data_IF_500191351012
#
_entry.id   IF_500191351012
#
_cell.length_a   1.000
_cell.length_b   1.000
_cell.length_c   1.000
_cell.angle_alpha   90.00
_cell.angle_beta   90.00
_cell.angle_gamma   90.00
#
_symmetry.space_group_name_H-M   'P 1'
#
loop_
_entity.id
_entity.type
_entity.pdbx_description
1 polymer ?
#
# COMPACT_ATOMS: atom_id res chain seq x y z
N UNK A 1 -5.39 -45.94 -66.71
CA UNK A 1 -5.65 -44.64 -66.49
C UNK A 1 -6.76 -44.14 -65.48
N UNK A 2 -6.21 -44.03 -63.96
CA UNK A 2 -7.08 -43.02 -63.34
C UNK A 2 -6.39 -41.79 -62.81
N UNK A 3 -8.27 -41.31 -62.88
CA UNK A 3 -7.52 -39.31 -62.94
C UNK A 3 -6.92 -38.66 -61.50
N UNK A 4 -5.93 -37.91 -61.16
CA UNK A 4 -5.24 -37.44 -60.45
C UNK A 4 -6.06 -36.55 -59.67
N UNK A 5 -6.14 -36.85 -58.54
CA UNK A 5 -6.83 -35.53 -58.01
C UNK A 5 -6.60 -34.10 -57.72
N UNK A 6 -7.08 -33.40 -58.00
CA UNK A 6 -6.51 -32.04 -57.53
C UNK A 6 -5.67 -31.73 -56.13
N UNK A 7 -4.85 -31.12 -55.87
CA UNK A 7 -4.49 -30.48 -54.82
C UNK A 7 -5.16 -29.14 -54.08
N UNK A 8 -5.72 -29.30 -53.05
CA UNK A 8 -6.25 -28.42 -52.44
C UNK A 8 -5.70 -27.46 -51.49
N UNK A 9 -5.63 -26.28 -51.94
CA UNK A 9 -5.69 -25.44 -50.96
C UNK A 9 -4.22 -24.72 -50.10
N UNK A 10 -3.65 -23.90 -50.44
CA UNK A 10 -2.49 -23.57 -49.64
C UNK A 10 -2.94 -22.69 -48.43
N UNK A 11 -2.66 -23.60 -47.12
CA UNK A 11 -2.93 -22.84 -45.56
C UNK A 11 -1.61 -21.84 -45.68
N UNK A 12 -2.09 -20.50 -45.55
CA UNK A 12 -1.69 -19.68 -45.17
C UNK A 12 -1.78 -19.20 -43.61
N UNK A 13 -1.12 -19.57 -42.86
CA UNK A 13 -1.51 -19.07 -41.20
C UNK A 13 -0.47 -17.66 -41.15
N UNK A 14 -0.93 -16.90 -40.94
CA UNK A 14 -0.97 -15.36 -40.54
C UNK A 14 -0.19 -15.24 -39.24
N UNK A 15 1.08 -14.95 -39.38
CA UNK A 15 1.37 -14.60 -37.70
C UNK A 15 0.53 -13.82 -36.57
N UNK A 16 -0.13 -14.72 -35.61
CA UNK A 16 -0.57 -14.25 -35.08
C UNK A 16 -0.15 -12.80 -34.12
N UNK A 17 -0.73 -11.72 -33.45
CA UNK A 17 -0.44 -10.54 -32.95
C UNK A 17 -0.52 -10.82 -32.01
N UNK A 18 0.59 -10.94 -31.29
CA UNK A 18 0.46 -10.96 -29.51
C UNK A 18 -0.07 -9.58 -29.24
N UNK A 19 -1.85 -9.86 -28.16
CA UNK A 19 -1.62 -9.08 -28.16
C UNK A 19 -1.58 -7.69 -27.20
N UNK A 20 -0.47 -6.75 -28.45
CA UNK A 20 -0.54 -5.65 -27.14
C UNK A 20 -0.80 -5.23 -25.99
N UNK A 21 -0.60 -5.58 -24.39
CA UNK A 21 -0.74 -4.99 -23.49
C UNK A 21 -1.03 -3.63 -23.35
N UNK A 22 -1.96 -2.88 -23.95
CA UNK A 22 -2.79 -1.59 -23.39
C UNK A 22 -2.25 -1.66 -21.71
N UNK A 23 -1.42 -0.83 -21.35
CA UNK A 23 -1.35 -0.45 -19.76
C UNK A 23 -2.38 0.73 -19.78
N UNK A 24 -3.63 0.27 -19.43
CA UNK A 24 -4.75 1.09 -19.33
C UNK A 24 -4.14 1.89 -17.96
N UNK A 25 -4.49 3.06 -18.05
CA UNK A 25 -3.85 3.94 -17.00
C UNK A 25 -5.39 3.87 -15.84
N UNK A 26 -5.56 2.67 -15.02
CA UNK A 26 -6.58 2.99 -14.64
C UNK A 26 -6.75 4.29 -13.56
N UNK A 27 -8.16 4.50 -13.99
CA UNK A 27 -8.41 6.12 -13.70
C UNK A 27 -8.03 6.09 -11.58
N UNK A 28 -7.31 7.53 -12.09
CA UNK A 28 -6.50 7.93 -11.06
C UNK A 28 -7.15 8.35 -9.40
N UNK A 29 -8.62 7.61 -9.28
CA UNK A 29 -9.39 7.92 -8.06
C UNK A 29 -9.12 6.34 -7.07
N UNK A 30 -8.53 5.41 -8.14
CA UNK A 30 -8.38 4.28 -7.00
C UNK A 30 -6.87 3.98 -6.98
N UNK A 31 -6.95 3.76 -5.15
CA UNK A 31 -6.03 2.68 -4.77
C UNK A 31 -5.34 1.59 -5.52
N UNK A 32 -3.72 1.90 -5.66
CA UNK A 32 -3.03 0.51 -6.12
C UNK A 32 -3.74 -1.03 -6.14
N UNK A 33 -4.01 -1.88 -6.41
CA UNK A 33 -3.79 -2.79 -6.63
C UNK A 33 -3.18 -3.50 -5.78
N UNK A 34 -2.30 -3.41 -5.61
CA UNK A 34 -1.34 -4.12 -4.60
C UNK A 34 -1.04 -3.34 -3.24
N UNK A 35 -1.36 -2.13 -3.28
CA UNK A 35 -1.29 -0.93 -2.11
C UNK A 35 -2.37 -1.46 -0.95
N UNK A 36 -3.68 -1.55 -2.14
CA UNK A 36 -5.18 -2.08 -1.58
C UNK A 36 -4.79 -3.39 -0.47
N UNK A 37 -4.42 -4.30 -1.36
CA UNK A 37 -4.00 -5.69 -0.80
C UNK A 37 -3.35 -5.94 -0.05
N UNK A 38 -2.01 -4.91 0.67
CA UNK A 38 -1.45 -5.23 1.44
C UNK A 38 -2.45 -4.68 2.79
N UNK A 39 -2.72 -3.52 2.47
CA UNK A 39 -3.89 -2.79 3.53
C UNK A 39 -5.00 -3.56 3.76
N UNK A 40 -5.67 -3.65 3.17
CA UNK A 40 -6.94 -4.77 3.15
C UNK A 40 -6.33 -5.94 3.83
N UNK A 41 -5.57 -6.69 3.57
CA UNK A 41 -4.99 -8.34 4.38
C UNK A 41 -5.47 -7.90 6.18
N UNK A 42 -4.22 -6.56 6.50
CA UNK A 42 -3.98 -6.39 7.81
C UNK A 42 -5.80 -5.89 8.22
N UNK A 43 -6.74 -4.90 6.92
CA UNK A 43 -8.01 -4.56 7.51
C UNK A 43 -8.77 -5.92 8.00
N UNK A 44 -8.52 -6.87 7.00
CA UNK A 44 -9.61 -7.77 7.53
C UNK A 44 -9.25 -9.21 8.78
N UNK A 45 -7.91 -8.51 8.61
CA UNK A 45 -7.82 -9.89 9.96
C UNK A 45 -8.11 -8.72 11.20
N UNK A 46 -7.94 -7.46 11.35
CA UNK A 46 -8.27 -6.90 12.39
C UNK A 46 -10.19 -6.54 12.78
N UNK A 47 -10.60 -6.77 11.66
CA UNK A 47 -12.02 -6.90 12.06
C UNK A 47 -12.41 -7.79 12.63
N UNK A 48 -11.93 -9.36 12.30
CA UNK A 48 -12.22 -10.19 12.94
C UNK A 48 -11.52 -10.32 14.14
N UNK A 49 -10.33 -10.23 14.66
CA UNK A 49 -9.36 -10.14 15.55
C UNK A 49 -8.87 -8.95 16.24
N UNK A 50 -9.48 -8.39 16.27
CA UNK A 50 -8.44 -6.76 16.62
C UNK A 50 -8.42 -6.79 18.06
N UNK A 51 -7.38 -5.81 18.20
CA UNK A 51 -6.57 -6.00 20.03
C UNK A 51 -8.01 -5.54 20.57
N UNK A 52 -7.68 -6.02 22.24
CA UNK A 52 -9.07 -5.68 23.47
C UNK A 52 -8.16 -4.60 23.85
N UNK A 53 -9.13 -3.26 24.14
CA UNK A 53 -9.18 -2.83 25.10
C UNK A 53 -8.93 -3.09 26.81
N UNK A 54 -8.94 -2.17 27.45
CA UNK A 54 -9.17 -2.06 29.07
C UNK A 54 -10.29 -2.82 28.92
N UNK A 55 -11.69 -2.04 28.74
CA UNK A 55 -12.95 -2.14 28.83
C UNK A 55 -13.22 -3.38 27.71
N UNK A 56 -12.50 -4.25 27.50
CA UNK A 56 -13.32 -5.33 26.40
C UNK A 56 -13.17 -4.64 24.87
N UNK A 57 -13.29 -3.00 24.89
CA UNK A 57 -13.64 -2.57 23.03
C UNK A 57 -12.49 -2.95 22.66
N UNK A 58 -13.54 -3.18 21.08
CA UNK A 58 -12.78 -3.71 20.04
C UNK A 58 -11.47 -1.79 19.52
N UNK A 59 -10.68 -2.86 19.71
CA UNK A 59 -9.56 -1.17 19.12
C UNK A 59 -8.81 -1.92 17.72
N UNK A 60 -9.40 -1.84 16.59
CA UNK A 60 -9.10 -2.13 15.31
C UNK A 60 -8.35 -1.20 14.59
N UNK A 61 -8.19 0.29 14.77
CA UNK A 61 -6.80 0.68 14.49
C UNK A 61 -5.87 -0.06 14.71
N UNK A 62 -5.38 0.16 16.37
CA UNK A 62 -4.83 -0.33 16.72
C UNK A 62 -4.06 -1.53 16.61
N UNK A 63 -4.48 -2.49 16.31
CA UNK A 63 -4.62 -3.86 15.14
C UNK A 63 -4.17 -3.50 14.43
N UNK A 64 -4.35 -3.01 12.88
CA UNK A 64 -3.57 -2.16 11.65
C UNK A 64 -2.55 -1.90 11.52
N UNK A 65 -2.53 -0.87 12.56
CA UNK A 65 -1.19 0.00 12.46
C UNK A 65 -0.20 -0.78 13.27
N UNK A 66 -0.19 -1.88 14.14
CA UNK A 66 0.54 -2.67 14.99
C UNK A 66 1.11 -3.94 13.78
N UNK A 67 0.44 -4.58 12.66
CA UNK A 67 0.94 -5.26 11.79
C UNK A 67 1.36 -4.48 10.88
N UNK A 68 0.61 -3.45 10.30
CA UNK A 68 1.90 -1.97 9.85
C UNK A 68 3.25 -1.71 9.78
N UNK A 69 3.17 -1.46 11.82
CA UNK A 69 4.48 -1.47 11.95
C UNK A 69 5.34 -2.11 12.21
N UNK A 70 4.96 -3.75 12.63
CA UNK A 70 5.81 -4.90 12.41
C UNK A 70 6.17 -4.72 11.00
N UNK A 71 5.44 -4.98 10.05
CA UNK A 71 5.94 -5.15 8.73
C UNK A 71 7.02 -3.80 7.91
N UNK A 72 6.96 -2.39 8.81
CA UNK A 72 7.89 -1.36 8.71
C UNK A 72 9.30 -1.30 9.38
N UNK A 73 9.64 -1.99 10.70
CA UNK A 73 10.58 -2.55 11.56
C UNK A 73 11.50 -3.08 10.69
N UNK A 74 10.64 -4.69 10.39
CA UNK A 74 11.40 -5.77 9.42
C UNK A 74 11.83 -5.58 8.20
N UNK A 75 11.59 -4.40 7.56
CA UNK A 75 11.86 -3.86 6.49
C UNK A 75 12.84 -2.46 6.45
N UNK A 76 13.30 -2.41 7.83
CA UNK A 76 14.30 -1.62 8.39
C UNK A 76 13.87 0.12 8.25
N UNK A 77 12.57 0.59 8.55
CA UNK A 77 11.82 1.55 7.95
C UNK A 77 12.09 1.71 6.91
N UNK A 78 12.08 0.70 6.04
CA UNK A 78 11.52 1.12 4.50
C UNK A 78 10.34 0.50 3.67
N UNK A 79 9.24 0.04 4.58
CA UNK A 79 7.88 -0.27 4.26
C UNK A 79 7.18 0.89 3.34
N UNK A 80 6.94 0.91 2.07
CA UNK A 80 6.40 1.80 1.38
C UNK A 80 4.64 1.85 1.94
N UNK A 81 3.88 1.30 3.17
CA UNK A 81 3.23 1.75 4.14
C UNK A 81 3.31 2.31 5.02
N UNK A 82 3.39 3.33 5.11
CA UNK A 82 3.95 4.34 6.54
C UNK A 82 3.04 4.29 7.69
N UNK A 83 2.35 3.51 8.47
CA UNK A 83 1.82 3.56 9.41
C UNK A 83 1.69 4.60 10.77
N UNK A 84 0.66 5.59 11.04
CA UNK A 84 0.84 6.65 12.61
C UNK A 84 1.55 7.68 12.30
N UNK A 85 2.08 8.14 10.73
CA UNK A 85 2.90 9.47 10.43
C UNK A 85 2.45 10.87 10.91
N UNK A 86 2.88 11.06 11.84
CA UNK A 86 2.21 12.62 12.19
C UNK A 86 3.07 13.35 11.41
N UNK A 87 2.38 14.43 10.67
CA UNK A 87 3.21 16.00 9.83
C UNK A 87 2.36 17.32 10.92
N UNK A 88 3.45 17.73 10.97
CA UNK A 88 3.54 19.18 11.13
C UNK A 88 2.63 20.11 10.19
N UNK A 89 1.62 20.49 10.31
CA UNK A 89 0.40 21.16 9.76
C UNK A 89 0.90 22.60 9.24
N UNK A 90 2.00 23.20 10.34
CA UNK A 90 2.40 24.72 10.16
C UNK A 90 2.99 24.83 8.96
N UNK A 91 3.67 23.82 8.50
CA UNK A 91 4.86 24.17 7.02
C UNK A 91 4.06 23.99 5.84
N UNK A 92 4.67 24.77 4.85
CA UNK A 92 3.83 24.53 4.08
C UNK A 92 5.21 24.05 2.78
N UNK A 93 4.77 22.54 2.21
CA UNK A 93 3.95 21.91 2.95
C UNK A 93 4.05 21.08 3.96
N UNK A 94 2.86 20.36 4.85
CA UNK A 94 3.31 20.02 5.99
C UNK A 94 4.28 18.80 5.70
N UNK A 95 4.89 18.94 6.75
CA UNK A 95 6.39 17.97 6.89
C UNK A 95 6.12 17.14 7.96
N UNK A 96 6.38 15.70 7.68
CA UNK A 96 6.46 14.22 8.62
C UNK A 96 7.49 14.61 9.96
N UNK A 97 7.18 14.27 10.88
CA UNK A 97 7.42 14.04 12.06
C UNK A 97 8.08 12.97 12.31
N UNK A 98 9.71 12.79 12.01
CA UNK A 98 10.12 11.52 11.84
C UNK A 98 11.12 11.22 13.32
N UNK A 99 11.46 10.34 13.14
CA UNK A 99 13.10 9.92 13.64
C UNK A 99 14.38 11.12 13.70
N UNK A 100 15.43 11.30 14.48
CA UNK A 100 16.33 11.92 14.31
C UNK A 100 17.07 11.63 13.08
N UNK A 101 17.38 10.12 13.30
CA UNK A 101 18.56 9.16 12.68
C UNK A 101 18.08 8.67 11.44
N UNK A 102 16.75 8.10 10.97
CA UNK A 102 16.21 7.15 10.17
C UNK A 102 14.84 8.07 9.60
N UNK A 103 15.37 9.08 8.81
CA UNK A 103 13.91 10.03 7.86
C UNK A 103 13.03 9.60 7.41
N UNK A 104 12.70 8.31 7.22
CA UNK A 104 11.71 7.32 7.06
C UNK A 104 10.87 6.55 7.79
N UNK A 105 11.25 6.78 9.49
CA UNK A 105 11.15 6.17 10.54
C UNK A 105 9.73 7.16 11.37
N UNK A 106 8.77 6.98 11.88
CA UNK A 106 7.95 7.89 12.17
C UNK A 106 8.75 8.39 13.60
N UNK A 107 8.31 9.26 14.40
CA UNK A 107 8.87 9.54 15.88
C UNK A 107 8.13 8.62 16.89
N UNK A 108 8.99 8.17 17.48
CA UNK A 108 8.02 7.04 18.50
C UNK A 108 7.42 7.97 19.47
N UNK A 109 7.77 8.95 19.86
CA UNK A 109 7.44 10.12 21.24
C UNK A 109 6.75 10.89 20.45
N UNK A 110 6.03 11.66 19.32
CA UNK A 110 5.84 12.79 18.83
C UNK A 110 5.09 13.89 19.81
N UNK A 111 4.64 13.34 21.17
CA UNK A 111 4.21 14.57 22.30
C UNK A 111 5.88 15.05 22.78
N UNK A 112 7.26 14.19 22.97
CA UNK A 112 8.26 14.37 23.46
C UNK A 112 8.61 15.44 22.41
N UNK A 113 8.60 15.40 20.93
CA UNK A 113 9.21 15.81 20.35
C UNK A 113 8.40 17.38 20.06
N UNK A 114 7.36 17.48 20.31
CA UNK A 114 6.42 18.68 20.25
C UNK A 114 7.11 19.79 21.67
N UNK A 115 6.93 19.10 22.36
CA UNK A 115 7.41 19.90 23.68
C UNK A 115 8.72 20.11 23.33
N UNK A 116 9.61 19.70 22.76
CA UNK A 116 11.16 19.81 22.87
C UNK A 116 11.35 20.66 21.58
N UNK A 117 10.35 20.45 20.39
CA UNK A 117 11.14 21.83 19.53
C UNK A 117 10.27 22.78 19.00
N UNK A 118 8.36 22.38 19.49
CA UNK A 118 7.93 23.35 19.20
C UNK A 118 7.61 25.08 18.95
N UNK A 119 7.50 25.24 20.22
CA UNK A 119 8.07 26.48 20.86
C UNK A 119 9.35 27.23 20.20
N UNK A 120 10.36 26.13 20.59
CA UNK A 120 11.85 27.50 20.20
C UNK A 120 11.94 27.17 18.77
N UNK A 121 11.33 26.18 17.39
CA UNK A 121 11.24 26.41 16.35
C UNK A 121 10.32 27.05 15.14
N UNK A 122 9.32 27.65 16.13
CA UNK A 122 7.88 28.51 15.77
C UNK A 122 7.79 29.49 16.08
N UNK A 123 8.40 29.87 17.34
CA UNK A 123 8.24 30.80 18.39
C UNK A 123 6.74 31.35 18.96
N UNK A 124 5.89 30.14 19.48
CA UNK A 124 4.66 29.91 19.79
C UNK A 124 4.38 28.58 20.54
N UNK A 125 3.64 28.51 21.75
CA UNK A 125 2.73 27.27 22.17
C UNK A 125 2.18 26.57 21.15
N UNK A 126 2.44 24.94 21.69
CA UNK A 126 1.50 24.47 20.52
C UNK A 126 0.36 24.24 21.76
N UNK A 127 -1.16 24.83 20.86
CA UNK A 127 -2.20 24.10 20.85
C UNK A 127 -2.82 22.60 20.81
N UNK A 128 -3.41 21.98 21.62
CA UNK A 128 -3.72 20.76 21.41
C UNK A 128 -5.79 21.11 20.95
N UNK A 129 -5.91 20.53 19.96
CA UNK A 129 -6.99 20.66 19.25
C UNK A 129 -6.79 21.63 17.88
N UNK A 130 -5.99 22.59 17.94
CA UNK A 130 -5.97 23.38 16.90
C UNK A 130 -5.12 22.99 15.43
N UNK A 131 -5.41 21.71 15.40
CA UNK A 131 -4.88 21.10 14.15
C UNK A 131 -3.58 21.91 13.39
N UNK A 132 -2.77 21.94 14.60
CA UNK A 132 -1.62 21.94 14.13
C UNK A 132 -0.65 20.80 14.03
N UNK A 133 -1.18 19.59 14.51
CA UNK A 133 -0.62 18.62 13.95
C UNK A 133 -1.81 17.52 13.73
N UNK A 134 -1.04 16.31 11.86
CA UNK A 134 -2.40 15.44 12.06
C UNK A 134 -1.77 14.20 11.93
N UNK A 135 -2.28 13.08 12.07
CA UNK A 135 -2.18 11.85 11.93
C UNK A 135 -2.62 10.83 11.02
N UNK A 136 -2.73 10.76 9.76
CA UNK A 136 -3.20 9.66 9.19
C UNK A 136 -2.84 8.43 9.54
N UNK A 137 -3.78 7.36 9.38
CA UNK A 137 -3.91 5.94 9.34
C UNK A 137 -2.82 5.00 8.63
N UNK A 138 -2.20 5.46 7.46
CA UNK A 138 -1.34 5.06 6.67
C UNK A 138 -0.93 6.09 5.20
N UNK A 139 0.34 6.15 5.46
CA UNK A 139 0.78 7.47 4.26
C UNK A 139 1.56 6.02 2.93
N UNK A 140 1.43 6.25 2.21
CA UNK A 140 1.70 5.34 1.32
C UNK A 140 2.93 6.45 0.21
N UNK A 141 3.93 5.81 0.31
CA UNK A 141 4.66 6.63 -0.29
C UNK A 141 5.25 5.90 -1.77
N UNK A 142 6.17 6.43 -2.94
CA UNK A 142 6.40 6.59 -4.55
C UNK A 142 7.59 5.70 -3.86
N UNK A 143 8.76 6.61 -2.79
CA UNK A 143 10.19 5.89 -2.70
C UNK A 143 10.29 5.75 -1.05
N UNK A 144 10.10 4.32 -1.11
CA UNK A 144 10.16 4.02 0.30
C UNK A 144 11.74 3.83 0.94
N UNK A 145 12.51 4.69 0.45
CA UNK A 145 13.97 5.04 1.03
C UNK A 145 14.19 6.45 1.37
N UNK A 146 13.13 7.04 0.94
CA UNK A 146 12.99 8.96 1.26
C UNK A 146 11.79 9.08 1.67
N UNK A 147 11.54 10.08 3.14
CA UNK A 147 10.98 10.72 4.09
C UNK A 147 9.39 10.98 3.20
N UNK A 148 8.61 10.76 3.85
CA UNK A 148 7.30 10.74 3.21
C UNK A 148 6.63 12.17 3.12
N UNK A 149 7.63 13.03 2.61
CA UNK A 149 7.12 14.17 2.47
C UNK A 149 6.40 14.29 0.82
N UNK A 150 5.50 15.55 1.04
CA UNK A 150 4.43 15.69 0.14
C UNK A 150 4.72 15.24 -1.62
N UNK A 151 5.79 15.26 -2.15
CA UNK A 151 6.26 15.06 -3.60
C UNK A 151 6.48 13.29 -3.68
N UNK A 152 6.84 12.94 -2.31
CA UNK A 152 7.18 11.39 -2.51
C UNK A 152 5.75 10.43 -2.28
N UNK A 153 4.71 11.28 -1.49
CA UNK A 153 3.67 10.61 -0.98
C UNK A 153 2.95 10.35 -2.50
N UNK A 154 2.43 8.94 -2.40
CA UNK A 154 1.54 8.26 -3.56
C UNK A 154 -0.05 8.68 -3.12
N UNK A 155 -0.12 8.32 -1.87
CA UNK A 155 -1.71 8.10 -1.38
C UNK A 155 -1.49 8.65 0.22
N UNK A 156 -2.57 8.92 0.81
CA UNK A 156 -2.81 8.91 1.90
C UNK A 156 -4.26 8.19 2.27
N UNK A 157 -4.32 7.26 3.52
CA UNK A 157 -5.27 6.01 3.99
C UNK A 157 -5.65 6.54 5.23
N UNK A 158 -6.90 6.76 4.96
CA UNK A 158 -8.16 6.84 6.42
C UNK A 158 -8.76 5.52 6.20
N UNK A 159 -8.67 5.13 7.58
CA UNK A 159 -8.83 3.25 7.62
C UNK A 159 -10.57 3.74 8.94
N UNK A 160 -11.53 3.35 8.21
CA UNK A 160 -12.80 3.51 9.39
C UNK A 160 -13.83 1.96 9.27
N UNK A 161 -13.66 1.58 10.39
CA UNK A 161 -14.78 0.75 11.22
C UNK A 161 -16.10 1.24 11.69
N UNK A 162 -16.81 0.01 11.43
CA UNK A 162 -18.36 0.50 11.72
C UNK A 162 -18.67 1.89 10.99
N UNK A 163 -19.61 2.48 12.45
CA UNK A 163 -20.33 3.84 11.98
C UNK A 163 -19.43 4.88 12.02
N UNK A 164 -18.39 4.64 12.18
CA UNK A 164 -17.10 6.11 12.25
C UNK A 164 -17.39 6.86 10.54
N UNK A 165 -17.41 7.51 11.04
CA UNK A 165 -17.29 9.18 9.34
C UNK A 165 -16.02 9.58 9.58
N UNK A 166 -15.27 9.49 8.34
CA UNK A 166 -14.48 10.64 7.68
C UNK A 166 -15.22 12.13 7.37
N UNK A 167 -15.01 12.47 8.73
CA UNK A 167 -14.51 14.06 8.82
C UNK A 167 -14.67 15.28 8.26
N UNK A 168 -15.14 16.03 8.27
CA UNK A 168 -14.53 16.98 6.66
C UNK A 168 -13.14 17.48 7.24
N UNK A 169 -13.38 18.25 8.78
CA UNK A 169 -12.01 18.70 9.25
C UNK A 169 -10.63 17.84 8.72
N UNK A 170 -10.51 16.54 8.96
CA UNK A 170 -9.92 15.59 8.79
C UNK A 170 -9.52 14.81 7.64
N UNK A 171 -10.75 15.19 6.61
CA UNK A 171 -10.52 14.66 5.38
C UNK A 171 -9.32 16.24 4.67
N UNK A 172 -10.09 17.38 4.51
CA UNK A 172 -8.65 18.68 4.53
C UNK A 172 -7.89 18.74 4.76
N UNK A 173 -7.11 18.45 6.30
CA UNK A 173 -6.07 18.46 6.58
C UNK A 173 -5.27 16.76 6.05
N UNK A 174 -5.74 16.12 5.50
CA UNK A 174 -5.09 14.79 4.66
C UNK A 174 -4.87 15.34 3.06
N UNK A 175 -5.85 16.20 2.61
CA UNK A 175 -6.23 16.42 1.28
C UNK A 175 -4.39 17.34 0.76
N UNK A 176 -4.63 18.26 2.54
CA UNK A 176 -3.36 19.14 2.74
C UNK A 176 -2.18 18.49 2.54
N UNK A 177 -1.89 17.67 3.36
CA UNK A 177 -0.62 16.91 3.56
C UNK A 177 -0.42 15.97 1.58
N UNK A 178 -1.62 15.27 1.19
CA UNK A 178 -1.28 14.15 0.09
C UNK A 178 -1.19 15.57 -0.94
N UNK A 179 -1.01 17.00 -1.00
CA UNK A 179 -0.92 17.99 -2.15
C UNK A 179 -1.79 17.72 -2.84
N UNK A 180 -2.66 16.80 -2.79
CA UNK A 180 -4.03 16.54 -4.14
C UNK A 180 -5.18 15.71 -3.29
N UNK A 181 -6.62 16.19 -3.15
CA UNK A 181 -7.43 15.26 -3.10
C UNK A 181 -7.45 13.72 -3.63
N UNK A 182 -7.38 14.15 -4.77
CA UNK A 182 -7.47 12.66 -5.55
C UNK A 182 -6.53 11.65 -4.79
N UNK A 183 -5.38 11.82 -3.83
CA UNK A 183 -4.68 10.85 -3.67
C UNK A 183 -5.08 10.31 -2.12
N UNK A 184 -6.19 11.40 -1.45
CA UNK A 184 -6.72 10.68 0.13
C UNK A 184 -8.22 9.50 0.03
N UNK A 185 -7.54 8.57 0.44
CA UNK A 185 -8.53 7.47 0.24
C UNK A 185 -9.06 6.89 1.67
N UNK A 186 -10.14 6.20 1.72
CA UNK A 186 -10.79 5.91 2.76
C UNK A 186 -11.21 4.45 2.40
N UNK A 187 -10.62 3.33 3.49
CA UNK A 187 -10.69 2.16 3.41
C UNK A 187 -11.64 1.63 4.57
N UNK A 188 -12.49 0.45 4.17
CA UNK A 188 -13.16 0.27 5.43
C UNK A 188 -13.56 -1.67 4.95
N UNK A 189 -14.21 -2.36 6.05
CA UNK A 189 -13.87 -3.93 5.95
C UNK A 189 -14.61 -4.18 4.84
N UNK A 190 -15.56 -3.03 4.31
CA UNK A 190 -16.48 -3.41 2.72
C UNK A 190 -15.83 -3.13 1.84
N UNK A 191 -15.54 -1.64 1.92
CA UNK A 191 -14.22 -1.60 0.67
C UNK A 191 -13.10 -2.87 0.51
N UNK A 192 -12.55 -3.58 1.43
CA UNK A 192 -11.56 -5.21 1.63
C UNK A 192 -12.56 -6.02 1.44
N UNK A 193 -13.76 -6.22 0.93
CA UNK A 193 -14.52 -7.36 0.94
C UNK A 193 -14.47 -8.03 1.86
N UNK A 194 -14.02 -7.82 2.84
CA UNK A 194 -13.65 -8.43 4.04
C UNK A 194 -14.80 -9.71 4.85
N UNK A 195 -15.31 -10.78 3.87
CA UNK A 195 -16.29 -11.76 3.84
C UNK A 195 -16.24 -12.52 4.80
N UNK A 196 -16.96 -13.56 4.32
CA UNK A 196 -16.81 -14.90 5.73
C UNK A 196 -15.99 -15.84 4.84
N UNK A 197 -15.47 -15.98 3.87
CA UNK A 197 -14.78 -17.20 2.81
C UNK A 197 -13.26 -16.38 2.55
N UNK A 198 -13.07 -15.43 3.38
CA UNK A 198 -10.91 -14.96 3.58
C UNK A 198 -11.07 -15.87 5.10
N UNK A 199 -10.71 -16.67 4.62
CA UNK A 199 -10.06 -17.89 5.78
C UNK A 199 -8.60 -17.30 5.64
N UNK A 200 -7.49 -17.32 4.73
CA UNK A 200 -6.33 -16.66 4.39
C UNK A 200 -6.36 -15.66 5.42
N UNK A 201 -7.19 -14.66 5.17
CA UNK A 201 -6.90 -13.11 5.88
C UNK A 201 -7.40 -13.24 7.80
N UNK A 202 -8.50 -13.95 8.00
CA UNK A 202 -8.77 -14.51 9.28
C UNK A 202 -7.91 -15.05 9.95
N UNK A 203 -6.72 -15.85 9.79
CA UNK A 203 -5.94 -16.53 10.56
C UNK A 203 -4.36 -16.30 10.46
N UNK A 204 -3.69 -15.12 9.10
CA UNK A 204 -2.58 -15.16 9.06
C UNK A 204 -1.98 -14.86 10.51
N UNK A 205 -0.79 -15.42 10.58
CA UNK A 205 -0.07 -14.51 11.69
C UNK A 205 1.01 -13.20 11.95
N UNK A 206 1.24 -12.66 12.60
CA UNK A 206 1.63 -11.52 12.33
C UNK A 206 3.17 -11.41 11.51
N UNK A 207 3.84 -12.78 11.55
CA UNK A 207 4.71 -13.10 10.68
C UNK A 207 4.65 -13.47 9.11
N UNK A 208 3.27 -14.94 8.85
CA UNK A 208 3.25 -14.64 8.10
C UNK A 208 2.45 -13.16 6.78
N UNK A 209 1.75 -12.76 7.47
CA UNK A 209 1.26 -10.91 7.04
C UNK A 209 2.50 -10.68 6.53
N UNK A 210 3.84 -10.23 7.30
CA UNK A 210 4.75 -9.46 7.33
C UNK A 210 5.95 -10.20 6.14
N UNK A 211 5.80 -11.49 6.56
CA UNK A 211 6.64 -12.21 5.14
C UNK A 211 6.08 -11.61 3.97
N UNK A 212 4.80 -12.01 3.67
CA UNK A 212 4.28 -12.13 2.36
C UNK A 212 4.00 -10.70 1.85
N UNK A 213 4.00 -9.70 2.87
CA UNK A 213 3.92 -8.20 2.47
C UNK A 213 5.34 -7.69 2.39
N UNK A 214 6.76 -8.02 2.45
CA UNK A 214 7.74 -7.98 2.63
C UNK A 214 8.10 -8.54 0.92
N UNK A 215 7.67 -9.46 0.75
CA UNK A 215 7.92 -9.99 -1.09
C UNK A 215 6.97 -8.64 -1.77
N UNK A 216 6.27 -8.65 -1.39
CA UNK A 216 5.25 -7.39 -2.27
C UNK A 216 5.92 -6.28 -2.53
N UNK A 217 6.76 -5.53 -1.07
CA UNK A 217 7.15 -4.41 -0.79
C UNK A 217 8.69 -4.78 -2.04
N UNK A 218 9.28 -5.87 -1.64
CA UNK A 218 10.44 -6.15 -2.27
C UNK A 218 10.25 -6.21 -4.20
N UNK A 219 9.03 -6.45 -4.50
CA UNK A 219 9.15 -6.78 -5.80
C UNK A 219 8.50 -5.49 -6.58
N UNK A 220 7.61 -4.54 -5.63
CA UNK A 220 7.73 -3.25 -6.04
C UNK A 220 8.60 -2.20 -6.21
N UNK A 221 9.23 -2.24 -5.05
CA UNK A 221 10.87 -1.79 -4.91
C UNK A 221 11.42 -1.87 -6.19
N UNK A 222 12.00 -3.29 -6.44
CA UNK A 222 12.36 -3.53 -7.77
C UNK A 222 12.08 -3.16 -9.69
N UNK A 223 10.55 -3.24 -8.72
CA UNK A 223 9.79 -2.74 -10.37
C UNK A 223 10.14 -1.12 -10.87
N UNK A 224 9.90 -0.45 -9.51
CA UNK A 224 10.14 0.94 -9.67
C UNK A 224 11.26 1.50 -10.02
N UNK A 225 12.42 0.28 -9.56
CA UNK A 225 14.00 0.54 -10.31
C UNK A 225 14.30 0.18 -11.15
N UNK A 226 13.02 -0.48 -12.07
CA UNK A 226 13.11 -0.65 -13.85
C UNK A 226 14.43 -2.19 -14.08
N UNK A 227 14.14 -2.71 -12.64
CA UNK A 227 14.75 -3.73 -12.14
C UNK A 227 13.48 -5.24 -12.37
N UNK A 228 13.10 -5.51 -13.53
CA UNK A 228 12.06 -6.27 -13.49
C UNK A 228 12.67 -7.64 -13.44
N UNK A 229 11.73 -8.56 -12.09
CA UNK A 229 12.56 -10.12 -11.91
C UNK A 229 12.53 -10.71 -13.04
N UNK A 230 13.64 -11.75 -13.24
CA UNK A 230 13.74 -12.32 -14.39
C UNK A 230 12.34 -13.44 -14.23
N UNK A 231 11.42 -13.75 -15.13
CA UNK A 231 10.50 -14.88 -14.76
C UNK A 231 11.50 -15.94 -15.37
N UNK A 232 10.85 -16.89 -14.59
CA UNK A 232 11.34 -18.76 -14.96
C UNK A 232 11.12 -18.51 -16.27
N UNK A 233 12.61 -18.86 -17.04
CA UNK A 233 12.25 -19.53 -18.57
C UNK A 233 11.80 -21.02 -18.22
N UNK A 234 10.10 -21.09 -18.95
CA UNK A 234 9.74 -22.57 -18.73
C UNK A 234 10.54 -22.85 -19.57
N UNK A 235 11.22 -24.47 -19.79
CA UNK A 235 11.81 -24.86 -21.16
C UNK A 235 10.41 -25.16 -21.86
N UNK A 236 10.80 -24.92 -23.41
CA UNK A 236 10.20 -25.02 -23.97
C UNK A 236 9.58 -26.32 -24.34
N UNK A 237 8.28 -26.70 -24.64
CA UNK A 237 8.09 -28.02 -24.65
C UNK A 237 9.18 -28.41 -25.65
N UNK A 238 9.90 -29.79 -25.74
CA UNK A 238 10.33 -30.50 -26.48
C UNK A 238 9.25 -30.95 -27.68
N UNK A 239 9.58 -30.64 -28.77
CA UNK A 239 8.92 -31.06 -30.15
C UNK A 239 8.90 -32.35 -30.30
N UNK A 240 7.44 -33.07 -30.08
CA UNK A 240 6.77 -34.74 -29.97
C UNK A 240 7.79 -35.35 -31.23
N UNK A 241 7.95 -36.58 -30.79
CA UNK A 241 8.79 -37.06 -31.95
C UNK A 241 7.78 -37.26 -32.76
N UNK A 242 8.41 -37.09 -34.41
CA UNK A 242 7.64 -37.95 -35.81
C UNK A 242 7.09 -39.73 -35.94
N UNK A 243 5.95 -39.84 -36.31
CA UNK A 243 5.17 -41.48 -36.38
C UNK A 243 6.99 -41.31 -37.35
N UNK A 244 7.20 -42.63 -36.99
CA UNK A 244 8.23 -43.37 -37.82
C UNK A 244 7.23 -44.18 -38.92
N UNK A 245 7.38 -43.55 -40.00
CA UNK A 245 6.21 -44.70 -41.32
C UNK A 245 7.44 -46.01 -41.26
#
# INVERSE_FOLDING_TARGET
>A
MADQGKPLGTLTTTPAQNPTIKVVAIGNDKLDPEDKKVICKAICYCHYQPHKGKNDQNLYQSCVSARLKELDLVLGHQSPWKPELTYDMSESPPKPITDKNIATKAHDYVWGWIKKNWLKDKGYEYEKGEGMTRRPDVVIVKDPTKPATQDNIKNVVEIKFGDDEFGDDQRDSYETIAGDPKKVKVLDPDECECGNDDEDGKKSTVTEFVTWASGIALALYNLRKGKLPKLPKFPSPKPSPSPAW
#
